data_IF_927932921439
#
_entry.id   IF_927932921439
#
_cell.length_a   1.000
_cell.length_b   1.000
_cell.length_c   1.000
_cell.angle_alpha   90.00
_cell.angle_beta   90.00
_cell.angle_gamma   90.00
#
_symmetry.space_group_name_H-M   'P 1'
#
loop_
_entity.id
_entity.type
_entity.pdbx_description
1 polymer ?
#
# COMPACT_ATOMS: atom_id res chain seq x y z
N UNK A 1 -18.33 26.17 18.76
CA UNK A 1 -18.47 24.90 18.45
C UNK A 1 -17.93 24.39 17.90
N UNK A 2 -17.48 23.20 18.16
CA UNK A 2 -16.44 22.19 17.92
C UNK A 2 -17.09 21.43 16.67
N UNK A 3 -16.97 22.11 15.65
CA UNK A 3 -16.94 21.35 14.08
C UNK A 3 -15.90 20.37 14.00
N UNK A 4 -15.68 19.16 14.76
CA UNK A 4 -14.94 17.81 15.05
C UNK A 4 -15.50 17.10 13.41
N UNK A 5 -15.66 18.03 12.05
CA UNK A 5 -15.95 17.46 10.92
C UNK A 5 -14.34 16.76 10.70
N UNK A 6 -14.72 15.21 10.21
CA UNK A 6 -14.04 14.13 10.08
C UNK A 6 -12.81 14.34 8.71
N UNK A 7 -12.89 15.70 7.97
CA UNK A 7 -12.01 15.93 7.31
C UNK A 7 -10.61 15.67 7.30
N UNK A 8 -10.72 13.95 6.91
CA UNK A 8 -9.74 13.40 6.76
C UNK A 8 -8.86 14.56 5.94
N UNK A 9 -7.13 14.87 6.24
CA UNK A 9 -6.64 15.19 5.55
C UNK A 9 -6.39 14.88 4.58
N UNK A 10 -6.85 14.94 3.52
CA UNK A 10 -6.71 14.43 2.16
C UNK A 10 -5.18 14.82 1.30
N UNK A 11 -4.57 15.99 0.76
CA UNK A 11 -3.59 16.60 0.69
C UNK A 11 -2.19 15.39 1.01
N UNK A 12 -2.57 15.40 2.84
CA UNK A 12 -1.40 14.55 3.69
C UNK A 12 -1.86 12.90 3.25
N UNK A 13 -2.97 12.46 2.97
CA UNK A 13 -3.28 11.18 2.71
C UNK A 13 -2.17 10.35 1.36
N UNK A 14 -2.96 11.85 -0.01
CA UNK A 14 -2.57 11.49 -0.96
C UNK A 14 -0.81 11.55 -1.17
N UNK A 15 -0.17 12.62 -0.31
CA UNK A 15 0.94 12.87 -0.65
C UNK A 15 1.60 11.83 0.16
N UNK A 16 1.27 11.06 1.30
CA UNK A 16 2.04 9.72 2.32
C UNK A 16 2.04 8.36 1.66
N UNK A 17 0.38 8.40 0.33
CA UNK A 17 0.99 7.36 -0.34
C UNK A 17 1.79 7.76 -1.54
N UNK A 18 2.20 8.31 -2.04
CA UNK A 18 2.83 8.54 -3.12
C UNK A 18 4.02 7.98 -2.48
N UNK A 19 4.84 8.33 -1.22
CA UNK A 19 5.68 8.27 -0.66
C UNK A 19 6.24 6.92 -0.45
N UNK A 20 5.11 6.07 0.02
CA UNK A 20 4.74 4.23 0.33
C UNK A 20 5.08 4.45 -1.03
N UNK A 21 4.64 4.62 -2.02
CA UNK A 21 4.93 3.60 -3.40
C UNK A 21 6.51 4.01 -3.98
N UNK A 22 7.00 5.42 -3.64
CA UNK A 22 8.69 5.18 -4.04
C UNK A 22 9.28 5.38 -3.34
N UNK A 23 9.00 4.57 -1.60
CA UNK A 23 9.42 3.38 -0.83
C UNK A 23 9.47 2.04 -1.29
N UNK A 24 8.09 1.72 -1.90
CA UNK A 24 8.21 0.31 -2.47
C UNK A 24 9.17 -0.21 -4.08
N UNK A 25 8.58 0.97 -4.61
CA UNK A 25 10.04 1.18 -6.04
C UNK A 25 11.39 1.03 -5.73
N UNK A 26 12.18 1.97 -4.86
CA UNK A 26 13.15 2.16 -4.30
C UNK A 26 13.68 0.60 -3.46
N UNK A 27 12.83 -0.07 -2.77
CA UNK A 27 13.13 -0.95 -2.45
C UNK A 27 13.28 -2.27 -3.11
N UNK A 28 12.14 -2.31 -4.38
CA UNK A 28 12.93 -3.00 -5.31
C UNK A 28 14.05 -2.90 -6.09
N UNK A 29 13.94 -1.73 -6.18
CA UNK A 29 15.67 -1.32 -7.08
C UNK A 29 16.69 -1.67 -6.19
N UNK A 30 16.41 -1.77 -4.92
CA UNK A 30 17.83 -1.72 -4.24
C UNK A 30 18.07 -3.53 -3.70
N UNK A 31 16.81 -4.37 -3.77
CA UNK A 31 17.23 -5.74 -3.67
C UNK A 31 17.18 -6.05 -5.31
N UNK A 32 17.22 -5.71 -6.54
CA UNK A 32 17.83 -5.98 -7.64
C UNK A 32 19.51 -5.80 -7.37
N UNK A 33 19.47 -4.90 -7.55
CA UNK A 33 21.16 -4.41 -7.03
C UNK A 33 21.91 -5.60 -6.07
N UNK A 34 21.07 -5.40 -5.03
CA UNK A 34 21.90 -6.76 -4.33
C UNK A 34 21.88 -7.93 -4.76
N UNK A 35 20.80 -8.39 -4.88
CA UNK A 35 20.90 -9.90 -6.34
C UNK A 35 22.11 -10.01 -7.28
N UNK A 36 22.26 -8.53 -8.03
CA UNK A 36 22.85 -8.41 -9.25
C UNK A 36 24.48 -8.92 -8.28
N UNK A 37 24.73 -7.93 -6.94
CA UNK A 37 25.89 -7.73 -6.58
C UNK A 37 26.39 -9.26 -5.84
N UNK A 38 25.13 -9.86 -5.13
CA UNK A 38 25.64 -11.40 -4.60
C UNK A 38 25.74 -12.36 -6.02
N UNK A 39 25.34 -12.01 -7.17
CA UNK A 39 25.55 -12.89 -7.80
C UNK A 39 26.49 -13.10 -9.02
N UNK A 40 27.43 -11.66 -8.79
CA UNK A 40 28.43 -11.77 -9.09
C UNK A 40 29.82 -12.47 -8.55
N UNK A 41 29.31 -12.60 -7.04
CA UNK A 41 30.20 -13.73 -6.40
C UNK A 41 30.26 -14.74 -6.12
N UNK A 42 29.42 -15.51 -7.19
CA UNK A 42 29.32 -17.06 -7.23
C UNK A 42 30.51 -17.81 -7.59
N UNK A 43 31.90 -17.65 -8.21
CA UNK A 43 32.53 -18.12 -8.68
C UNK A 43 33.26 -17.85 -7.63
N UNK A 44 33.61 -17.05 -6.50
CA UNK A 44 34.33 -17.42 -4.92
C UNK A 44 33.45 -18.29 -4.07
N UNK A 45 34.20 -19.58 -3.52
CA UNK A 45 35.58 -19.60 -3.52
C UNK A 45 36.36 -20.61 -4.09
N UNK A 46 36.34 -20.20 -5.70
CA UNK A 46 37.13 -21.11 -6.48
C UNK A 46 36.16 -22.17 -6.94
N UNK A 47 36.63 -23.31 -8.05
CA UNK A 47 35.81 -24.34 -8.26
C UNK A 47 36.27 -25.76 -7.62
N UNK A 48 37.52 -25.78 -7.04
CA UNK A 48 38.05 -27.52 -6.96
C UNK A 48 39.47 -28.04 -6.06
N UNK A 49 40.15 -26.56 -5.55
CA UNK A 49 40.94 -26.62 -4.67
C UNK A 49 40.09 -27.13 -3.49
N UNK A 50 41.15 -27.39 -2.05
CA UNK A 50 40.50 -27.97 -0.76
C UNK A 50 39.91 -27.24 0.11
N UNK A 51 39.85 -25.40 -0.06
CA UNK A 51 39.25 -24.64 0.40
C UNK A 51 37.93 -24.97 -0.63
N UNK A 52 37.31 -24.56 -1.49
CA UNK A 52 36.42 -24.47 -2.41
C UNK A 52 35.36 -25.79 -1.79
N UNK A 53 36.03 -26.80 -1.73
CA UNK A 53 35.08 -27.68 -1.72
C UNK A 53 34.71 -28.05 -0.03
N UNK A 54 35.19 -27.36 0.79
CA UNK A 54 34.66 -27.04 2.40
C UNK A 54 33.77 -25.71 2.53
N UNK A 55 34.11 -24.23 1.39
CA UNK A 55 33.68 -23.54 1.74
C UNK A 55 32.15 -22.83 0.73
N UNK A 56 32.49 -23.77 -0.60
CA UNK A 56 31.23 -23.83 -1.76
C UNK A 56 29.62 -23.87 -1.28
N UNK A 57 30.01 -25.24 -0.42
CA UNK A 57 28.60 -25.61 0.30
C UNK A 57 27.97 -24.22 1.64
N UNK A 58 29.29 -23.76 2.26
CA UNK A 58 28.36 -22.48 3.12
C UNK A 58 28.28 -21.26 2.23
N UNK A 59 28.70 -21.02 1.60
CA UNK A 59 28.70 -19.62 0.66
C UNK A 59 27.70 -19.78 0.00
N UNK A 60 27.03 -20.96 -0.74
CA UNK A 60 25.87 -21.09 -1.16
C UNK A 60 24.85 -21.02 -0.41
N UNK A 61 24.89 -22.15 0.86
CA UNK A 61 24.03 -21.59 1.82
C UNK A 61 23.49 -20.06 1.84
N UNK A 62 24.65 -19.42 2.49
CA UNK A 62 24.73 -17.99 2.99
C UNK A 62 24.01 -16.96 1.91
N UNK A 63 24.93 -17.73 0.61
CA UNK A 63 23.94 -16.42 -0.57
C UNK A 63 22.59 -16.84 -0.64
N UNK A 64 22.18 -17.80 -0.70
CA UNK A 64 20.50 -18.46 -0.81
C UNK A 64 19.97 -17.71 0.35
N UNK A 65 20.03 -17.78 1.39
CA UNK A 65 19.88 -17.02 3.02
C UNK A 65 19.16 -15.63 2.47
N UNK A 66 20.41 -14.79 1.97
CA UNK A 66 20.61 -13.10 2.14
C UNK A 66 19.65 -13.52 0.98
N UNK A 67 19.47 -13.66 0.07
CA UNK A 67 18.72 -13.48 -1.18
C UNK A 67 17.23 -13.54 -0.63
N UNK A 68 16.97 -15.08 -0.12
CA UNK A 68 16.03 -15.21 0.49
C UNK A 68 15.41 -14.50 1.83
N UNK A 69 16.20 -13.61 2.60
CA UNK A 69 15.84 -12.81 3.24
C UNK A 69 15.52 -10.94 2.70
N UNK A 70 16.34 -10.79 1.89
CA UNK A 70 16.22 -9.44 0.90
C UNK A 70 14.73 -9.37 0.39
N UNK A 71 14.56 -10.76 -0.21
CA UNK A 71 13.08 -10.71 -1.22
C UNK A 71 12.29 -11.04 -0.32
N UNK A 72 11.71 -11.68 1.02
CA UNK A 72 10.74 -11.59 2.15
C UNK A 72 10.67 -10.50 2.77
N UNK A 73 11.84 -9.87 3.14
CA UNK A 73 12.09 -7.81 3.19
C UNK A 73 11.16 -6.72 1.99
N UNK A 74 11.61 -7.59 1.38
CA UNK A 74 10.91 -6.47 -0.12
C UNK A 74 9.64 -6.68 -0.43
N UNK A 75 9.02 -7.74 -0.17
CA UNK A 75 7.18 -8.29 -0.50
C UNK A 75 6.86 -7.79 1.04
N UNK A 76 7.84 -8.09 2.19
CA UNK A 76 7.16 -7.08 2.84
C UNK A 76 6.83 -5.22 3.06
N UNK A 77 7.82 -5.00 2.51
CA UNK A 77 7.87 -3.35 2.12
C UNK A 77 6.55 -2.93 0.97
N UNK A 78 6.26 -3.55 0.07
CA UNK A 78 5.80 -3.81 -1.06
C UNK A 78 4.01 -3.92 -0.41
N UNK A 79 3.67 -5.11 0.40
CA UNK A 79 2.67 -5.51 0.78
C UNK A 79 2.06 -4.37 2.13
N UNK A 80 2.98 -3.72 2.56
CA UNK A 80 2.52 -2.52 3.80
C UNK A 80 2.12 -1.48 2.51
N UNK A 81 3.00 -0.88 1.80
CA UNK A 81 2.40 -0.15 0.57
C UNK A 81 1.01 -0.18 0.21
N UNK A 82 0.95 -1.64 -0.12
CA UNK A 82 -0.32 -1.89 -1.41
C UNK A 82 -1.84 -2.20 -0.65
N UNK A 83 -1.37 -2.36 0.72
CA UNK A 83 -2.32 -2.74 1.64
C UNK A 83 -2.55 -1.11 2.17
N UNK A 84 -1.84 -0.08 2.43
CA UNK A 84 -2.07 1.22 2.93
C UNK A 84 -2.93 1.97 1.63
N UNK A 85 -2.82 1.77 0.65
CA UNK A 85 -2.75 2.21 -0.52
C UNK A 85 -4.95 1.67 -0.95
N UNK A 86 -5.00 0.74 -0.62
CA UNK A 86 -6.13 -0.25 -0.61
C UNK A 86 -7.34 0.41 0.69
N UNK A 87 -6.65 0.48 1.93
CA UNK A 87 -7.32 0.98 2.84
C UNK A 87 -7.53 2.67 2.40
N UNK A 88 -6.90 3.81 1.72
CA UNK A 88 -7.14 4.73 1.64
C UNK A 88 -7.77 4.98 0.05
N UNK A 89 -8.11 3.97 -0.84
CA UNK A 89 -9.37 4.07 -1.75
C UNK A 89 -10.52 3.58 -1.24
N UNK A 90 -10.69 2.45 -0.15
CA UNK A 90 -11.86 1.78 0.58
C UNK A 90 -12.38 3.41 1.29
N UNK A 91 -11.55 4.07 2.22
CA UNK A 91 -11.98 5.48 2.94
C UNK A 91 -12.33 6.48 1.98
N UNK A 92 -11.94 6.67 0.70
CA UNK A 92 -12.29 7.69 -0.76
C UNK A 92 -13.66 6.96 -1.37
N UNK A 93 -13.61 5.92 -1.63
CA UNK A 93 -15.27 5.12 -1.77
C UNK A 93 -15.67 5.27 -0.79
N UNK A 94 -16.03 5.54 0.43
CA UNK A 94 -16.71 5.04 1.42
C UNK A 94 -17.41 6.81 1.64
N UNK A 95 -16.54 7.92 1.78
CA UNK A 95 -16.57 9.18 1.68
C UNK A 95 -17.45 9.64 0.78
N UNK A 96 -17.13 9.21 -0.63
CA UNK A 96 -17.79 9.74 -1.70
C UNK A 96 -19.75 9.17 -1.56
N UNK A 97 -19.90 8.01 -1.35
CA UNK A 97 -20.95 7.28 -1.09
C UNK A 97 -21.61 8.18 -0.06
N UNK A 98 -21.03 8.15 1.08
CA UNK A 98 -21.53 8.95 2.48
C UNK A 98 -22.04 10.67 1.57
N UNK A 99 -21.31 11.16 1.07
CA UNK A 99 -21.58 12.40 0.53
C UNK A 99 -22.49 12.95 -0.57
N UNK A 100 -22.68 11.66 -1.18
CA UNK A 100 -23.87 11.43 -2.37
C UNK A 100 -25.14 11.39 -1.74
N UNK A 101 -25.15 10.05 -0.85
CA UNK A 101 -26.39 10.28 -0.11
C UNK A 101 -27.08 11.32 1.10
N UNK A 102 -25.90 12.21 1.34
CA UNK A 102 -26.31 13.11 1.95
C UNK A 102 -26.91 14.43 1.08
N UNK A 103 -26.24 14.89 -0.19
CA UNK A 103 -26.79 15.42 -1.41
C UNK A 103 -28.66 14.88 -1.71
N UNK A 104 -28.75 13.24 -1.85
CA UNK A 104 -30.04 12.85 -2.04
C UNK A 104 -30.74 13.08 -1.08
N UNK A 105 -30.34 13.15 0.18
CA UNK A 105 -31.46 13.10 1.04
C UNK A 105 -31.89 14.74 1.38
N UNK A 106 -30.88 15.61 1.14
CA UNK A 106 -31.39 17.07 0.96
C UNK A 106 -32.23 17.37 -0.09
N UNK A 107 -32.46 16.39 -1.25
CA UNK A 107 -33.46 16.77 -2.55
C UNK A 107 -34.60 16.01 -1.83
N UNK A 108 -34.76 15.38 -1.83
CA UNK A 108 -36.01 14.57 -1.19
C UNK A 108 -36.69 15.23 0.16
N UNK A 109 -35.74 15.92 0.93
CA UNK A 109 -36.42 16.50 1.72
C UNK A 109 -36.81 18.13 1.66
N UNK A 110 -36.39 18.49 -0.09
CA UNK A 110 -37.18 19.94 -0.68
C UNK A 110 -38.21 19.32 -1.34
N UNK A 111 -38.60 17.99 -1.03
CA UNK A 111 -39.63 17.77 -2.01
C UNK A 111 -41.11 17.85 -1.25
N UNK A 112 -40.48 17.75 0.29
CA UNK A 112 -41.34 17.83 1.14
C UNK A 112 -42.05 18.55 1.59
N UNK A 113 -41.83 19.94 1.10
CA UNK A 113 -42.55 21.17 1.37
C UNK A 113 -43.83 21.58 -0.05
N UNK A 114 -44.25 21.09 -0.88
CA UNK A 114 -44.71 21.67 -2.32
C UNK A 114 -45.95 21.01 -2.10
N UNK A 115 -46.80 20.50 -0.94
CA UNK A 115 -48.02 20.29 -1.23
C UNK A 115 -48.63 20.44 -0.14
N UNK A 116 -49.61 21.81 -0.70
CA UNK A 116 -50.46 22.24 0.10
C UNK A 116 -51.65 22.26 -0.60
N UNK A 117 -53.16 21.71 -0.07
CA UNK A 117 -54.54 21.87 -0.46
C UNK A 117 -54.79 20.25 -0.53
N UNK A 118 -56.12 20.28 0.37
CA UNK A 118 -56.84 20.44 1.29
C UNK A 118 -58.18 19.45 0.87
N UNK A 119 -59.21 19.69 2.38
CA UNK A 119 -60.38 19.12 2.57
C UNK A 119 -60.98 18.14 2.52
N UNK A 120 -61.83 17.70 3.76
CA UNK A 120 -62.39 16.48 3.95
C UNK A 120 -62.71 16.27 5.15
N UNK A 121 -64.09 16.81 5.69
CA UNK A 121 -64.86 16.22 7.10
C UNK A 121 -64.82 14.67 7.17
N UNK A 122 -65.01 14.64 8.64
CA UNK A 122 -65.57 13.89 8.94
C UNK A 122 -65.79 13.87 10.61
#
# INVERSE_FOLDING_TARGET
>A
MTENAYYANFPGLTGGTRQLQAISDYAVDMFNEFFHDVSATSDWPGKDDSYAKTMVPQEKKQREGAVSTGKALTEAIVGVGDGTLANLKSVLTTLGGNLDAIHESHIDNSNVSGGTHGGGRH
#
